data_IF_791744321302
#
_entry.id   IF_791744321302
#
_cell.length_a   1.000
_cell.length_b   1.000
_cell.length_c   1.000
_cell.angle_alpha   90.00
_cell.angle_beta   90.00
_cell.angle_gamma   90.00
#
_symmetry.space_group_name_H-M   'P 1'
#
loop_
_entity.id
_entity.type
_entity.pdbx_description
1 polymer ?
#
# COMPACT_ATOMS: atom_id res chain seq x y z
N UNK A 1 -112.09 -82.57 79.37
CA UNK A 1 -112.39 -83.39 78.72
C UNK A 1 -111.50 -83.30 77.48
N UNK A 2 -110.14 -84.07 77.28
CA UNK A 2 -110.06 -85.17 77.26
C UNK A 2 -108.85 -85.82 77.83
N UNK A 3 -107.88 -86.42 78.99
CA UNK A 3 -107.22 -87.36 78.91
C UNK A 3 -106.56 -87.58 77.86
N UNK A 4 -105.29 -88.31 77.90
CA UNK A 4 -103.88 -88.22 78.47
C UNK A 4 -102.93 -88.93 77.71
N UNK A 5 -101.50 -88.79 78.08
CA UNK A 5 -100.39 -89.53 77.83
C UNK A 5 -99.96 -90.55 76.60
N UNK A 6 -98.52 -90.25 75.84
CA UNK A 6 -97.73 -90.67 76.30
C UNK A 6 -96.62 -90.17 74.99
N UNK A 7 -94.96 -89.75 76.08
CA UNK A 7 -93.76 -90.13 75.35
C UNK A 7 -92.94 -89.84 74.16
N UNK A 8 -91.77 -88.98 75.36
CA UNK A 8 -90.18 -88.62 74.63
C UNK A 8 -89.95 -88.52 72.94
N UNK A 9 -88.97 -87.04 72.91
CA UNK A 9 -87.98 -87.01 72.92
C UNK A 9 -87.29 -85.72 72.27
N UNK A 10 -86.57 -85.49 73.31
CA UNK A 10 -85.04 -84.72 72.64
C UNK A 10 -85.64 -82.95 72.55
N UNK A 11 -84.41 -82.54 73.18
CA UNK A 11 -84.04 -80.85 72.80
C UNK A 11 -83.01 -80.62 71.53
N UNK A 12 -83.00 -79.37 71.60
CA UNK A 12 -81.99 -78.79 71.57
C UNK A 12 -81.61 -77.43 70.66
N UNK A 13 -81.16 -76.45 70.95
CA UNK A 13 -80.40 -74.89 70.11
C UNK A 13 -80.98 -73.96 69.85
N UNK A 14 -80.87 -72.75 70.09
CA UNK A 14 -79.10 -72.28 69.45
C UNK A 14 -78.81 -71.06 70.44
N UNK A 15 -77.83 -71.06 70.75
CA UNK A 15 -76.97 -69.96 71.47
C UNK A 15 -75.80 -70.17 70.72
N UNK A 16 -75.58 -70.27 69.58
CA UNK A 16 -74.23 -70.56 69.36
C UNK A 16 -73.62 -70.20 68.22
N UNK A 17 -74.46 -69.14 67.30
CA UNK A 17 -74.56 -68.45 66.30
C UNK A 17 -73.82 -66.79 66.82
N UNK A 18 -74.27 -66.46 67.72
CA UNK A 18 -73.85 -65.00 68.12
C UNK A 18 -72.33 -64.98 68.56
N UNK A 19 -71.99 -65.96 69.43
CA UNK A 19 -70.88 -65.99 69.48
C UNK A 19 -69.32 -66.42 67.99
N UNK A 20 -69.91 -67.06 66.97
CA UNK A 20 -69.13 -67.03 66.28
C UNK A 20 -69.12 -66.00 65.21
N UNK A 21 -70.48 -65.24 65.02
CA UNK A 21 -70.58 -63.72 64.74
C UNK A 21 -69.95 -62.58 65.58
N UNK A 22 -69.59 -62.96 66.54
CA UNK A 22 -68.90 -61.72 67.52
C UNK A 22 -67.55 -62.15 67.19
N UNK A 23 -66.65 -63.47 67.00
CA UNK A 23 -65.47 -63.91 66.98
C UNK A 23 -65.38 -63.04 65.42
N UNK A 24 -65.77 -63.44 64.45
CA UNK A 24 -65.85 -63.11 63.04
C UNK A 24 -65.69 -61.55 62.78
N UNK A 25 -66.44 -60.65 63.57
CA UNK A 25 -66.96 -59.26 63.97
C UNK A 25 -65.14 -58.82 64.36
N UNK A 26 -65.08 -59.41 65.41
CA UNK A 26 -63.64 -58.82 66.08
C UNK A 26 -62.17 -59.27 65.23
N UNK A 27 -62.30 -60.45 64.19
CA UNK A 27 -61.60 -60.74 63.43
C UNK A 27 -61.38 -59.83 62.26
N UNK A 28 -62.65 -59.70 61.62
CA UNK A 28 -62.75 -58.94 60.66
C UNK A 28 -62.33 -57.72 60.62
N UNK A 29 -62.48 -56.75 62.04
CA UNK A 29 -62.03 -55.34 62.53
C UNK A 29 -60.74 -55.27 62.98
N UNK A 30 -59.75 -56.41 63.29
CA UNK A 30 -58.58 -56.62 63.85
C UNK A 30 -57.74 -56.90 62.48
N UNK A 31 -58.40 -57.45 61.41
CA UNK A 31 -57.77 -57.56 60.32
C UNK A 31 -57.48 -56.26 59.35
N UNK A 32 -58.96 -55.79 59.71
CA UNK A 32 -59.45 -54.67 58.60
C UNK A 32 -58.36 -53.28 59.20
N UNK A 33 -58.18 -53.01 61.08
CA UNK A 33 -56.81 -52.65 61.38
C UNK A 33 -55.59 -52.56 60.82
N UNK A 34 -55.39 -53.83 60.88
CA UNK A 34 -53.98 -54.35 60.00
C UNK A 34 -53.81 -53.96 58.80
N UNK A 35 -54.82 -53.87 58.07
CA UNK A 35 -54.86 -53.36 56.76
C UNK A 35 -54.79 -51.90 56.56
N UNK A 36 -55.13 -51.08 57.50
CA UNK A 36 -55.18 -49.77 57.33
C UNK A 36 -53.96 -49.21 57.98
N UNK A 37 -53.30 -49.66 58.85
CA UNK A 37 -51.92 -49.74 59.78
C UNK A 37 -50.79 -49.83 58.46
N UNK A 38 -51.28 -50.98 57.70
CA UNK A 38 -50.43 -50.97 56.81
C UNK A 38 -50.56 -50.47 55.62
N UNK A 39 -51.44 -49.72 55.15
CA UNK A 39 -51.96 -48.73 54.31
C UNK A 39 -51.55 -47.66 54.49
N UNK A 40 -51.52 -46.88 55.79
CA UNK A 40 -50.69 -46.22 56.68
C UNK A 40 -49.54 -45.46 56.14
N UNK A 41 -48.65 -46.72 56.50
CA UNK A 41 -47.25 -47.23 56.26
C UNK A 41 -46.75 -46.92 54.93
N UNK A 42 -47.18 -47.89 54.32
CA UNK A 42 -47.13 -47.49 53.06
C UNK A 42 -46.74 -46.27 52.29
N UNK A 43 -48.74 -45.74 53.02
CA UNK A 43 -48.24 -43.91 52.27
C UNK A 43 -47.83 -43.36 52.93
N UNK A 44 -47.10 -43.07 54.13
CA UNK A 44 -45.54 -42.67 54.60
C UNK A 44 -44.90 -42.85 53.68
N UNK A 45 -44.53 -43.87 53.53
CA UNK A 45 -43.50 -44.72 52.77
C UNK A 45 -43.42 -44.08 51.49
N UNK A 46 -44.33 -43.85 50.54
CA UNK A 46 -44.13 -43.31 49.69
C UNK A 46 -44.71 -42.04 49.50
N UNK A 47 -45.31 -41.13 49.99
CA UNK A 47 -45.02 -39.77 50.66
C UNK A 47 -43.66 -39.30 50.72
N UNK A 48 -42.75 -40.18 51.23
CA UNK A 48 -41.10 -39.96 51.93
C UNK A 48 -40.12 -39.76 50.26
N UNK A 49 -40.97 -41.51 49.63
CA UNK A 49 -40.03 -41.46 48.38
C UNK A 49 -40.54 -40.12 47.25
N UNK A 50 -41.68 -39.90 47.31
CA UNK A 50 -42.00 -39.15 46.55
C UNK A 50 -41.50 -37.65 46.70
N UNK A 51 -41.36 -37.50 48.05
CA UNK A 51 -40.97 -36.11 48.81
C UNK A 51 -39.21 -36.02 48.62
N UNK A 52 -38.08 -36.87 48.34
CA UNK A 52 -37.31 -37.34 48.15
C UNK A 52 -36.87 -37.08 46.57
N UNK A 53 -37.80 -38.00 45.74
CA UNK A 53 -37.55 -37.42 44.11
C UNK A 53 -37.62 -36.53 43.69
N UNK A 54 -38.86 -35.89 44.71
CA UNK A 54 -39.47 -34.05 43.60
C UNK A 54 -37.67 -33.26 44.24
N UNK A 55 -37.15 -33.54 45.47
CA UNK A 55 -35.97 -32.52 46.18
C UNK A 55 -34.97 -33.02 45.05
N UNK A 56 -34.91 -34.56 44.60
CA UNK A 56 -34.02 -34.92 43.40
C UNK A 56 -33.92 -34.41 42.13
N UNK A 57 -35.10 -34.09 41.70
CA UNK A 57 -35.41 -33.49 40.49
C UNK A 57 -35.29 -32.20 40.62
N UNK A 58 -35.79 -30.78 41.94
CA UNK A 58 -35.29 -29.95 41.67
C UNK A 58 -33.85 -29.72 41.64
N UNK A 59 -33.13 -30.53 42.27
CA UNK A 59 -31.63 -30.28 41.92
C UNK A 59 -31.08 -30.49 40.71
N UNK A 60 -31.51 -31.65 39.98
CA UNK A 60 -31.15 -31.50 38.81
C UNK A 60 -31.56 -31.11 37.40
N UNK A 61 -32.78 -30.09 38.01
CA UNK A 61 -33.52 -29.11 36.69
C UNK A 61 -32.55 -27.83 37.13
N UNK A 62 -31.81 -27.56 38.48
CA UNK A 62 -31.07 -26.54 38.04
C UNK A 62 -29.87 -27.36 38.17
N UNK A 63 -29.26 -27.90 38.25
CA UNK A 63 -27.90 -28.36 37.13
C UNK A 63 -27.73 -28.35 35.95
N UNK A 64 -28.82 -29.28 35.27
CA UNK A 64 -29.18 -28.71 34.11
C UNK A 64 -29.35 -27.51 33.47
N UNK A 65 -30.23 -26.72 34.04
CA UNK A 65 -30.17 -25.44 33.94
C UNK A 65 -28.49 -24.32 33.94
N UNK A 66 -27.89 -24.76 34.98
CA UNK A 66 -26.58 -24.03 35.31
C UNK A 66 -26.25 -24.54 33.78
N UNK A 67 -25.80 -25.89 33.63
CA UNK A 67 -25.30 -26.89 32.19
C UNK A 67 -25.09 -25.98 30.97
N UNK A 68 -26.66 -25.21 30.62
CA UNK A 68 -27.68 -24.75 29.72
C UNK A 68 -27.00 -23.37 29.29
N UNK A 69 -26.72 -22.71 30.43
CA UNK A 69 -26.25 -21.35 30.72
C UNK A 69 -24.63 -21.52 30.42
N UNK A 70 -23.94 -22.31 31.10
CA UNK A 70 -22.72 -22.80 30.76
C UNK A 70 -22.04 -23.11 29.26
N UNK A 71 -23.65 -24.28 28.47
CA UNK A 71 -23.18 -24.36 27.13
C UNK A 71 -22.89 -22.80 25.73
N UNK A 72 -24.36 -22.32 26.60
CA UNK A 72 -24.33 -21.05 25.95
C UNK A 72 -23.45 -19.87 25.92
N UNK A 73 -22.90 -19.49 27.35
CA UNK A 73 -21.35 -19.07 27.68
C UNK A 73 -20.07 -19.53 26.31
N UNK A 74 -20.28 -20.88 26.73
CA UNK A 74 -19.55 -21.35 25.75
C UNK A 74 -18.81 -20.99 23.94
N UNK A 75 -20.92 -20.93 23.82
CA UNK A 75 -21.07 -20.87 22.31
C UNK A 75 -20.33 -19.34 21.97
N UNK A 76 -21.09 -18.41 23.15
CA UNK A 76 -20.37 -17.14 22.97
C UNK A 76 -19.26 -16.75 22.68
N UNK A 77 -18.23 -17.42 24.02
CA UNK A 77 -16.58 -17.24 23.87
C UNK A 77 -16.19 -17.77 22.43
N UNK A 78 -17.19 -18.56 21.84
CA UNK A 78 -16.03 -19.26 20.34
C UNK A 78 -16.74 -18.21 19.33
N UNK A 79 -17.73 -18.11 19.31
CA UNK A 79 -17.99 -16.93 18.77
C UNK A 79 -16.99 -15.27 18.94
N UNK A 80 -16.86 -14.93 19.98
CA UNK A 80 -15.99 -13.45 20.09
C UNK A 80 -14.74 -13.60 19.85
N UNK A 81 -14.03 -15.20 20.11
CA UNK A 81 -12.77 -15.53 19.73
C UNK A 81 -12.56 -15.62 18.14
N UNK A 82 -13.89 -16.11 17.39
CA UNK A 82 -13.71 -16.23 15.56
C UNK A 82 -13.56 -14.46 15.57
N UNK A 83 -14.73 -13.97 15.66
CA UNK A 83 -15.12 -12.19 15.59
C UNK A 83 -13.09 -11.48 15.64
N UNK A 84 -12.70 -11.76 17.35
CA UNK A 84 -11.36 -11.40 17.73
C UNK A 84 -10.43 -11.74 16.31
N UNK A 85 -10.33 -12.94 16.08
CA UNK A 85 -9.32 -13.58 14.75
C UNK A 85 -9.49 -12.84 13.90
N UNK A 86 -10.42 -12.73 13.35
CA UNK A 86 -11.35 -11.91 12.09
C UNK A 86 -10.83 -10.75 12.31
N UNK A 87 -11.11 -9.92 13.44
CA UNK A 87 -10.77 -8.65 12.98
C UNK A 87 -9.02 -8.80 13.42
N UNK A 88 -8.62 -8.90 13.88
CA UNK A 88 -6.65 -9.26 13.94
C UNK A 88 -6.11 -9.12 12.81
N UNK A 89 -6.74 -10.23 11.97
CA UNK A 89 -6.43 -10.71 10.38
C UNK A 89 -6.68 -9.24 9.57
N UNK A 90 -7.57 -8.94 10.00
CA UNK A 90 -7.93 -7.58 8.86
C UNK A 90 -7.14 -6.57 9.70
N UNK A 91 -6.89 -6.08 10.54
CA UNK A 91 -6.29 -5.02 11.08
C UNK A 91 -4.92 -5.17 10.48
N UNK A 92 -4.16 -6.42 10.48
CA UNK A 92 -2.93 -6.63 10.24
C UNK A 92 -2.90 -6.46 8.44
N UNK A 93 -3.96 -6.93 7.40
CA UNK A 93 -3.94 -6.80 6.30
C UNK A 93 -3.80 -5.01 6.07
N UNK A 94 -4.87 -4.48 6.64
CA UNK A 94 -4.86 -2.73 6.78
C UNK A 94 -3.42 -1.54 7.07
N UNK A 95 -2.73 -2.59 8.01
CA UNK A 95 -1.58 -2.30 8.77
C UNK A 95 -0.37 -2.38 7.04
N UNK A 96 -0.60 -3.22 6.79
CA UNK A 96 0.08 -3.89 5.67
C UNK A 96 -0.11 -3.03 4.25
N UNK A 97 -1.43 -2.60 4.08
CA UNK A 97 -1.54 -2.00 2.97
C UNK A 97 -1.73 -0.72 3.25
N UNK A 98 -1.02 -0.05 4.17
CA UNK A 98 -0.86 0.79 4.31
C UNK A 98 0.56 1.02 4.66
N UNK A 99 1.61 0.58 4.83
CA UNK A 99 2.74 0.19 4.17
C UNK A 99 3.25 0.91 3.47
N UNK A 100 2.74 -0.22 2.61
CA UNK A 100 2.68 -0.70 0.81
C UNK A 100 2.31 1.54 0.11
N UNK A 101 0.95 1.41 0.64
CA UNK A 101 0.76 3.03 0.80
C UNK A 101 1.38 4.24 0.50
N UNK A 102 2.32 4.09 2.28
CA UNK A 102 3.11 5.06 2.48
C UNK A 102 4.35 5.46 1.59
N UNK A 103 4.99 3.78 1.25
CA UNK A 103 6.19 3.77 0.18
C UNK A 103 5.93 4.60 -1.20
N UNK A 104 4.75 4.04 -1.66
CA UNK A 104 4.23 4.61 -3.46
C UNK A 104 3.97 6.17 -3.33
N UNK A 105 3.44 6.16 -1.75
CA UNK A 105 3.51 7.68 -1.90
C UNK A 105 4.55 8.47 -2.06
N UNK A 106 4.98 8.22 -1.03
CA UNK A 106 6.80 8.92 -1.31
C UNK A 106 7.41 8.47 -2.58
N UNK A 107 7.39 7.88 -3.25
CA UNK A 107 7.91 7.36 -4.59
C UNK A 107 7.10 8.70 -5.25
N UNK A 108 5.95 8.73 -5.64
CA UNK A 108 5.12 9.51 -6.34
C UNK A 108 5.77 10.93 -6.20
N UNK A 109 5.34 11.27 -4.56
CA UNK A 109 5.84 12.81 -4.16
C UNK A 109 7.25 13.10 -4.69
N UNK A 110 8.12 12.11 -4.86
CA UNK A 110 9.78 12.15 -4.95
C UNK A 110 9.59 12.90 -6.60
N UNK A 111 8.82 11.49 -7.59
CA UNK A 111 8.44 11.61 -9.24
C UNK A 111 8.12 13.12 -9.26
N UNK A 112 6.77 13.96 -8.47
CA UNK A 112 6.57 15.10 -8.78
C UNK A 112 7.36 16.42 -8.35
N UNK A 113 8.03 15.93 -7.02
CA UNK A 113 9.14 17.38 -6.86
C UNK A 113 9.93 17.04 -8.35
N UNK A 114 10.75 16.45 -8.58
CA UNK A 114 11.67 16.17 -9.72
C UNK A 114 10.95 16.84 -10.81
N UNK A 115 10.01 16.54 -11.69
CA UNK A 115 9.18 17.24 -12.61
C UNK A 115 9.11 18.52 -12.31
N UNK A 116 8.20 19.12 -11.12
CA UNK A 116 8.50 20.41 -10.84
C UNK A 116 9.72 21.09 -11.18
N UNK A 117 10.82 20.56 -10.08
CA UNK A 117 11.98 21.40 -10.62
C UNK A 117 12.31 21.21 -11.76
N UNK A 118 12.11 20.55 -12.62
CA UNK A 118 12.51 20.08 -14.24
C UNK A 118 12.11 21.37 -14.98
N UNK A 119 10.23 21.58 -14.72
CA UNK A 119 9.70 22.19 -15.38
C UNK A 119 9.94 24.08 -14.84
N UNK A 120 10.30 24.17 -13.94
CA UNK A 120 10.58 25.32 -13.61
C UNK A 120 12.31 26.17 -14.02
N UNK A 121 12.86 25.09 -14.46
CA UNK A 121 14.08 24.90 -15.27
C UNK A 121 13.94 25.27 -16.16
N UNK A 122 13.28 24.60 -17.38
CA UNK A 122 12.73 24.57 -18.54
C UNK A 122 11.87 25.90 -18.26
N UNK A 123 11.13 26.85 -17.61
CA UNK A 123 10.51 27.63 -17.90
C UNK A 123 11.76 28.89 -17.79
N UNK A 124 12.55 29.14 -16.77
CA UNK A 124 13.47 29.68 -16.61
C UNK A 124 14.41 30.10 -17.71
N UNK A 125 14.97 28.65 -18.37
CA UNK A 125 16.01 28.63 -19.19
C UNK A 125 15.24 29.53 -20.88
N UNK A 126 14.11 29.37 -20.99
CA UNK A 126 13.59 29.68 -22.08
C UNK A 126 12.81 30.84 -21.99
N UNK A 127 12.39 32.07 -20.83
CA UNK A 127 12.05 33.03 -20.48
C UNK A 127 13.67 33.79 -20.14
N UNK A 128 14.60 33.02 -20.32
CA UNK A 128 16.09 34.05 -20.61
C UNK A 128 16.73 34.53 -22.07
N UNK A 129 16.61 35.42 -22.54
CA UNK A 129 16.87 36.28 -23.35
C UNK A 129 18.18 37.06 -23.91
N UNK A 130 19.30 36.32 -22.79
CA UNK A 130 20.25 37.01 -22.96
C UNK A 130 21.38 35.74 -22.81
N UNK A 131 22.29 35.59 -23.46
CA UNK A 131 23.39 34.99 -23.55
C UNK A 131 24.14 34.66 -22.06
N UNK A 132 24.85 35.60 -21.79
CA UNK A 132 25.50 35.07 -20.35
C UNK A 132 24.08 34.80 -19.10
N UNK A 133 22.91 35.48 -19.29
CA UNK A 133 21.84 34.79 -18.31
C UNK A 133 21.48 33.18 -18.58
N UNK A 134 21.73 32.69 -20.12
CA UNK A 134 21.63 31.68 -20.25
C UNK A 134 22.58 30.73 -20.06
N UNK A 135 23.77 30.99 -20.41
CA UNK A 135 25.06 30.28 -19.33
C UNK A 135 25.20 30.13 -18.33
N UNK A 136 24.69 31.30 -17.14
CA UNK A 136 24.47 31.55 -15.53
C UNK A 136 23.35 30.56 -15.48
N UNK A 137 22.15 30.57 -15.82
CA UNK A 137 20.94 29.21 -16.01
C UNK A 137 21.69 27.60 -15.91
N UNK A 138 22.44 27.34 -17.25
CA UNK A 138 23.54 26.20 -17.51
C UNK A 138 23.71 25.82 -16.50
N UNK A 139 24.85 27.13 -15.84
CA UNK A 139 25.50 26.72 -14.62
C UNK A 139 24.74 26.17 -13.54
N UNK A 140 23.92 27.00 -13.07
CA UNK A 140 23.21 27.11 -12.01
C UNK A 140 22.60 25.37 -11.82
N UNK A 141 22.00 24.86 -13.24
CA UNK A 141 21.65 23.44 -13.00
C UNK A 141 22.18 22.62 -12.90
N UNK A 142 23.38 22.69 -13.64
CA UNK A 142 24.78 21.47 -12.99
C UNK A 142 24.78 21.70 -11.92
N UNK A 143 24.99 22.86 -11.28
CA UNK A 143 25.69 22.80 -9.77
C UNK A 143 24.79 22.72 -8.80
N UNK A 144 23.27 22.86 -9.13
CA UNK A 144 22.17 22.77 -7.79
C UNK A 144 21.46 21.13 -7.85
N UNK A 145 20.51 20.54 -9.40
CA UNK A 145 20.41 19.75 -9.48
C UNK A 145 21.16 18.56 -9.99
N UNK A 146 22.27 18.57 -10.64
CA UNK A 146 23.36 17.74 -10.38
C UNK A 146 24.60 17.64 -9.85
N UNK A 147 24.93 18.48 -8.32
CA UNK A 147 25.56 18.70 -8.02
C UNK A 147 27.34 18.65 -8.89
N UNK A 148 27.07 19.57 -10.00
CA UNK A 148 28.32 19.58 -10.37
C UNK A 148 29.66 20.18 -9.94
N UNK A 149 30.78 19.63 -9.61
CA UNK A 149 31.66 20.37 -8.80
C UNK A 149 32.71 21.03 -10.05
N UNK A 150 33.20 20.23 -11.13
CA UNK A 150 34.29 20.47 -12.28
C UNK A 150 33.33 20.38 -13.32
N UNK A 151 33.40 21.43 -13.72
CA UNK A 151 32.24 20.79 -15.39
C UNK A 151 33.08 22.07 -16.32
N UNK A 152 32.50 21.67 -17.84
CA UNK A 152 32.85 22.99 -18.30
C UNK A 152 31.62 23.02 -19.93
N UNK A 153 31.07 23.71 -20.46
CA UNK A 153 30.28 24.29 -21.76
C UNK A 153 31.01 24.48 -22.55
N UNK A 154 31.00 23.35 -23.79
CA UNK A 154 31.53 24.56 -25.26
C UNK A 154 30.77 24.75 -25.92
N UNK A 155 31.14 25.71 -26.79
CA UNK A 155 30.25 26.42 -28.27
C UNK A 155 30.93 25.83 -29.60
N UNK A 156 30.32 25.34 -30.26
CA UNK A 156 31.00 24.75 -31.69
C UNK A 156 31.11 26.16 -32.56
N UNK A 157 31.75 26.00 -33.43
CA UNK A 157 32.48 27.15 -34.05
C UNK A 157 31.76 27.15 -35.56
N UNK A 158 31.33 27.84 -36.22
CA UNK A 158 30.61 28.22 -37.39
C UNK A 158 31.21 26.99 -38.35
N UNK A 159 32.22 26.64 -38.88
CA UNK A 159 32.78 25.52 -39.51
C UNK A 159 32.50 24.46 -39.07
N UNK A 160 31.92 24.43 -37.59
CA UNK A 160 32.05 22.44 -36.93
C UNK A 160 33.13 21.89 -37.12
N UNK A 161 33.98 22.47 -37.15
CA UNK A 161 35.29 21.79 -37.12
C UNK A 161 36.04 21.88 -35.44
N UNK A 162 35.50 23.16 -34.53
CA UNK A 162 36.44 22.97 -33.30
C UNK A 162 35.17 23.33 -32.39
N UNK A 163 35.69 23.30 -31.13
CA UNK A 163 34.19 23.99 -29.64
C UNK A 163 35.26 24.48 -28.92
N UNK A 164 35.21 25.98 -28.56
CA UNK A 164 35.95 26.90 -27.52
C UNK A 164 35.11 26.78 -26.44
N UNK A 165 35.30 26.64 -24.95
CA UNK A 165 34.99 26.90 -24.14
C UNK A 165 34.47 28.25 -23.52
N UNK A 166 32.55 27.87 -23.68
CA UNK A 166 31.89 29.13 -23.04
C UNK A 166 31.84 29.25 -22.00
N UNK A 167 32.05 28.28 -20.71
CA UNK A 167 31.92 27.91 -19.24
C UNK A 167 33.22 27.37 -18.80
N UNK A 168 33.55 27.50 -17.65
CA UNK A 168 34.31 26.35 -17.26
C UNK A 168 34.36 26.91 -15.88
N UNK A 169 33.72 25.73 -14.67
CA UNK A 169 33.79 25.57 -13.52
C UNK A 169 34.30 24.49 -12.82
N UNK A 170 35.77 25.59 -11.92
CA UNK A 170 36.95 24.67 -11.30
C UNK A 170 37.33 23.43 -12.00
N UNK A 171 38.08 24.12 -13.62
CA UNK A 171 38.85 23.09 -14.24
C UNK A 171 39.84 24.06 -14.86
N UNK A 172 39.86 25.51 -14.30
CA UNK A 172 40.99 26.49 -14.87
C UNK A 172 40.50 26.86 -16.31
N UNK A 173 41.38 27.50 -17.40
CA UNK A 173 41.76 28.05 -18.42
C UNK A 173 42.05 26.54 -19.39
N UNK A 174 40.64 26.62 -20.42
CA UNK A 174 40.45 25.38 -20.75
C UNK A 174 40.89 25.77 -22.37
N UNK A 175 41.91 25.04 -23.59
CA UNK A 175 41.62 25.41 -24.98
C UNK A 175 40.28 24.25 -25.59
N UNK A 176 40.71 24.73 -26.45
CA UNK A 176 39.34 24.26 -28.09
C UNK A 176 39.30 23.02 -28.01
N UNK A 177 38.52 22.22 -28.40
CA UNK A 177 38.41 20.93 -28.54
C UNK A 177 38.21 20.76 -30.41
N UNK A 178 38.84 20.18 -30.76
CA UNK A 178 38.61 19.32 -32.10
C UNK A 178 37.48 18.55 -32.31
N UNK A 179 36.66 18.32 -32.93
CA UNK A 179 35.90 17.80 -33.47
C UNK A 179 35.90 16.37 -33.80
N UNK A 180 35.57 15.04 -33.36
CA UNK A 180 36.26 13.82 -34.01
C UNK A 180 37.31 13.44 -33.14
N UNK A 181 37.85 14.39 -32.62
CA UNK A 181 39.27 13.93 -31.77
C UNK A 181 38.70 13.88 -30.35
N UNK A 182 39.09 12.85 -29.58
CA UNK A 182 39.09 12.89 -28.04
C UNK A 182 37.20 12.09 -27.74
N UNK A 183 36.98 12.14 -26.33
CA UNK A 183 35.51 11.52 -26.02
C UNK A 183 34.67 12.42 -26.23
N UNK A 184 35.49 13.97 -26.34
CA UNK A 184 34.21 14.98 -25.88
C UNK A 184 34.05 15.50 -27.43
N UNK A 185 35.09 15.27 -28.55
CA UNK A 185 35.04 15.37 -30.03
C UNK A 185 34.21 14.85 -30.43
N UNK A 186 34.33 13.32 -30.24
CA UNK A 186 33.50 12.08 -30.16
C UNK A 186 32.09 12.26 -30.35
N UNK A 187 31.83 12.58 -28.90
CA UNK A 187 29.90 12.94 -28.43
C UNK A 187 29.38 14.18 -29.39
N UNK A 188 30.72 14.98 -29.67
CA UNK A 188 30.02 16.11 -30.61
C UNK A 188 29.76 16.16 -32.00
N UNK A 189 30.62 15.04 -32.25
CA UNK A 189 30.63 14.76 -33.87
C UNK A 189 29.12 13.69 -33.74
N UNK A 190 29.15 12.70 -33.20
CA UNK A 190 27.92 11.71 -33.16
C UNK A 190 26.68 12.20 -32.88
N UNK A 191 26.79 12.82 -31.54
CA UNK A 191 25.23 13.38 -31.12
C UNK A 191 24.92 12.30 -29.91
N UNK A 192 25.91 11.68 -29.66
CA UNK A 192 25.70 10.65 -28.72
C UNK A 192 25.77 11.34 -27.01
N UNK A 193 25.03 11.44 -26.16
CA UNK A 193 25.65 11.11 -25.09
C UNK A 193 26.09 9.88 -24.62
N UNK A 194 27.62 10.29 -23.35
CA UNK A 194 27.79 9.18 -22.79
C UNK A 194 28.09 9.76 -21.31
N UNK A 195 27.50 8.81 -20.44
CA UNK A 195 27.02 9.24 -19.25
C UNK A 195 27.60 7.95 -17.77
N UNK A 196 28.71 7.78 -17.56
CA UNK A 196 29.18 7.00 -16.42
C UNK A 196 28.50 6.49 -15.87
N UNK A 197 28.19 5.30 -15.29
CA UNK A 197 27.40 4.89 -14.26
C UNK A 197 27.96 3.52 -13.48
N UNK A 198 29.05 4.61 -12.85
CA UNK A 198 30.04 3.30 -12.22
C UNK A 198 29.41 3.81 -10.39
N UNK A 199 29.86 3.56 -9.67
CA UNK A 199 29.74 3.25 -8.17
C UNK A 199 30.30 2.92 -7.27
N UNK A 200 31.16 3.56 -6.20
CA UNK A 200 30.59 5.21 -6.17
C UNK A 200 31.29 6.00 -7.77
N UNK A 201 30.65 6.93 -7.68
CA UNK A 201 31.43 8.26 -8.97
C UNK A 201 32.38 8.55 -8.87
N UNK A 202 33.97 7.93 -9.69
CA UNK A 202 35.11 8.47 -9.21
C UNK A 202 35.28 10.16 -9.63
N UNK A 203 35.86 10.68 -9.21
CA UNK A 203 36.10 11.98 -9.94
C UNK A 203 37.07 11.84 -11.35
N UNK A 204 36.59 12.21 -12.64
CA UNK A 204 37.05 12.17 -13.57
C UNK A 204 38.62 13.18 -13.98
N UNK A 205 38.67 13.05 -15.80
CA UNK A 205 39.12 14.29 -16.10
C UNK A 205 38.42 14.47 -17.47
N UNK A 206 39.39 15.77 -18.64
CA UNK A 206 38.44 15.79 -19.56
C UNK A 206 38.95 14.53 -20.74
N UNK A 207 40.00 14.00 -20.44
CA UNK A 207 39.63 13.00 -21.68
C UNK A 207 38.65 11.36 -20.83
N UNK A 208 38.87 11.33 -19.60
CA UNK A 208 37.80 10.74 -18.89
C UNK A 208 36.68 11.11 -18.30
N UNK A 209 35.71 12.06 -18.55
CA UNK A 209 34.50 12.70 -18.15
C UNK A 209 33.28 11.36 -17.47
N UNK A 210 32.83 11.92 -16.19
CA UNK A 210 31.82 11.46 -15.82
C UNK A 210 30.46 11.46 -16.87
N UNK A 211 29.87 12.85 -17.43
CA UNK A 211 29.38 12.49 -18.32
C UNK A 211 29.65 13.79 -19.56
N UNK A 212 29.31 13.79 -20.76
CA UNK A 212 29.33 14.34 -21.94
C UNK A 212 28.09 14.29 -22.71
N UNK A 213 27.62 15.49 -22.96
CA UNK A 213 26.32 15.51 -23.42
C UNK A 213 26.14 16.61 -24.25
N UNK A 214 26.21 16.25 -25.75
CA UNK A 214 25.94 17.20 -26.96
C UNK A 214 24.54 18.23 -26.84
N UNK A 215 24.97 19.17 -26.94
CA UNK A 215 23.59 20.13 -27.15
C UNK A 215 23.29 19.97 -28.69
N UNK A 216 21.71 19.14 -28.59
CA UNK A 216 21.51 18.92 -30.07
C UNK A 216 20.18 19.96 -30.52
N UNK A 217 20.08 20.43 -31.47
CA UNK A 217 18.93 21.60 -32.50
C UNK A 217 18.62 21.45 -33.64
N UNK A 218 17.79 20.32 -33.65
CA UNK A 218 17.40 19.67 -35.39
C UNK A 218 18.46 18.86 -35.74
N UNK A 219 18.77 17.78 -35.04
CA UNK A 219 19.73 16.85 -35.35
C UNK A 219 21.18 17.36 -35.46
N UNK A 220 21.44 18.85 -35.26
CA UNK A 220 23.07 19.56 -35.47
C UNK A 220 23.34 19.50 -33.86
N UNK A 221 24.42 19.00 -33.90
CA UNK A 221 25.25 19.32 -32.57
C UNK A 221 25.92 21.14 -32.70
N UNK A 222 25.44 22.16 -31.25
CA UNK A 222 25.87 23.03 -31.34
C UNK A 222 26.71 23.58 -30.15
N UNK A 223 26.99 22.24 -29.68
CA UNK A 223 28.22 22.44 -28.27
C UNK A 223 27.80 21.26 -27.02
N UNK A 224 28.42 21.14 -26.38
CA UNK A 224 28.71 20.15 -25.40
C UNK A 224 28.71 20.69 -24.17
N UNK A 225 28.15 20.01 -23.35
CA UNK A 225 28.57 19.99 -21.34
C UNK A 225 29.29 18.58 -21.21
N UNK A 226 30.53 19.13 -20.00
CA UNK A 226 30.98 18.04 -20.06
C UNK A 226 31.35 18.17 -18.73
N UNK A 227 30.88 17.06 -17.41
CA UNK A 227 30.76 16.98 -16.02
C UNK A 227 32.36 15.74 -15.82
N UNK A 228 33.06 16.29 -14.83
CA UNK A 228 34.21 15.78 -14.68
C UNK A 228 34.45 15.26 -13.29
N UNK A 229 33.73 15.88 -12.47
CA UNK A 229 32.90 15.27 -11.19
C UNK A 229 31.87 16.18 -10.53
N UNK A 230 31.33 15.45 -9.61
CA UNK A 230 30.27 15.76 -8.52
C UNK A 230 30.93 15.99 -7.32
N UNK A 231 29.68 16.74 -6.54
CA UNK A 231 29.95 16.57 -5.21
C UNK A 231 30.37 15.52 -4.16
N UNK A 232 31.23 15.29 -3.07
CA UNK A 232 31.88 14.16 -2.76
C UNK A 232 30.48 13.42 -2.10
N UNK A 233 29.59 13.66 -1.80
CA UNK A 233 28.25 12.94 -1.80
C UNK A 233 27.36 11.97 -2.53
N UNK A 234 27.72 12.82 -3.79
CA UNK A 234 26.65 11.63 -4.99
C UNK A 234 27.43 10.99 -5.22
N UNK A 235 27.26 9.70 -4.57
CA UNK A 235 27.82 8.19 -5.22
C UNK A 235 27.52 7.61 -6.08
N UNK A 236 26.27 8.26 -7.03
CA UNK A 236 25.82 7.54 -8.00
C UNK A 236 24.36 8.42 -8.87
N UNK A 237 24.33 8.39 -10.27
CA UNK A 237 23.33 9.30 -10.40
C UNK A 237 22.19 8.69 -10.38
N UNK A 238 20.95 9.87 -9.96
CA UNK A 238 19.62 9.54 -9.67
C UNK A 238 18.63 9.77 -10.85
N UNK A 239 17.17 9.43 -10.60
CA UNK A 239 16.47 9.54 -12.26
C UNK A 239 16.76 10.97 -12.80
N UNK A 240 16.57 12.33 -11.79
CA UNK A 240 16.64 13.43 -12.22
C UNK A 240 17.67 13.52 -13.03
N UNK A 241 18.52 13.09 -12.52
CA UNK A 241 20.00 13.66 -13.10
C UNK A 241 20.02 13.24 -14.77
N UNK A 242 19.19 12.26 -14.54
CA UNK A 242 19.63 11.57 -16.55
C UNK A 242 18.02 12.53 -17.33
N UNK A 243 17.70 12.64 -16.54
CA UNK A 243 16.18 13.87 -17.41
C UNK A 243 16.48 15.35 -17.46
N UNK A 244 17.50 15.83 -16.61
CA UNK A 244 18.40 16.75 -16.59
C UNK A 244 19.38 16.87 -17.95
N UNK A 245 20.05 15.67 -17.96
CA UNK A 245 21.06 15.46 -18.73
C UNK A 245 20.04 15.53 -20.30
N UNK A 246 19.32 15.03 -20.09
CA UNK A 246 18.40 15.09 -21.20
C UNK A 246 17.65 15.87 -21.93
N UNK A 247 17.45 16.86 -20.54
CA UNK A 247 16.74 18.50 -20.97
C UNK A 247 17.83 19.53 -21.36
N UNK A 248 18.87 19.16 -20.92
CA UNK A 248 20.31 20.10 -21.18
C UNK A 248 20.40 20.13 -22.61
N UNK A 249 20.68 18.74 -23.09
CA UNK A 249 21.05 18.16 -24.15
C UNK A 249 20.23 18.87 -25.26
N UNK A 250 19.12 18.81 -24.92
CA UNK A 250 17.33 18.55 -25.94
C UNK A 250 17.37 20.38 -26.16
N UNK A 251 17.75 20.88 -25.02
CA UNK A 251 17.09 22.59 -25.41
C UNK A 251 17.93 23.83 -24.86
N UNK A 252 19.35 23.57 -24.00
CA UNK A 252 20.65 24.67 -24.16
C UNK A 252 20.73 25.10 -25.53
N UNK A 253 20.72 24.22 -26.04
CA UNK A 253 21.31 24.90 -27.57
C UNK A 253 20.15 25.53 -28.09
N UNK A 254 18.98 25.38 -27.81
CA UNK A 254 17.94 26.09 -28.38
C UNK A 254 17.79 27.82 -27.84
N UNK A 255 18.03 27.34 -26.25
CA UNK A 255 18.18 28.74 -25.43
C UNK A 255 18.99 29.41 -26.13
N UNK A 256 20.31 28.97 -26.01
CA UNK A 256 21.51 29.50 -26.83
C UNK A 256 21.07 30.45 -27.71
N UNK A 257 20.92 29.61 -29.05
CA UNK A 257 20.10 30.37 -30.13
C UNK A 257 19.17 31.47 -30.26
N UNK A 258 18.21 30.89 -29.13
CA UNK A 258 16.96 32.38 -28.95
C UNK A 258 17.70 33.37 -28.25
N UNK A 259 18.46 33.34 -27.09
CA UNK A 259 19.11 34.80 -26.57
C UNK A 259 20.21 35.24 -27.31
N UNK A 260 20.68 34.41 -28.11
CA UNK A 260 21.65 35.13 -29.29
C UNK A 260 21.05 36.06 -30.08
N UNK A 261 20.40 35.60 -31.22
CA UNK A 261 19.20 36.38 -31.77
C UNK A 261 18.72 37.68 -31.04
N UNK A 262 17.88 37.31 -29.90
CA UNK A 262 17.15 38.39 -29.32
C UNK A 262 18.45 39.19 -28.68
N UNK A 263 19.74 38.91 -28.62
CA UNK A 263 20.93 39.63 -27.73
C UNK A 263 20.96 41.06 -28.97
N UNK A 264 20.42 41.24 -30.02
CA UNK A 264 20.78 42.44 -31.12
C UNK A 264 19.28 43.49 -31.04
N UNK A 265 18.11 42.71 -30.13
CA UNK A 265 16.91 43.17 -30.29
C UNK A 265 17.04 44.23 -28.66
N UNK A 266 16.51 45.67 -28.61
CA UNK A 266 16.10 46.64 -27.89
C UNK A 266 15.26 46.46 -27.15
N UNK A 267 13.16 46.12 -28.21
CA UNK A 267 12.08 45.94 -28.12
C UNK A 267 11.91 44.64 -28.66
N UNK A 268 11.05 43.78 -27.35
CA UNK A 268 10.60 42.56 -28.05
C UNK A 268 9.35 42.56 -29.00
N UNK A 269 8.78 43.85 -29.60
CA UNK A 269 8.23 43.79 -30.59
C UNK A 269 8.87 44.24 -31.92
N UNK A 270 9.99 44.19 -32.03
CA UNK A 270 11.07 44.30 -32.93
C UNK A 270 11.59 43.41 -33.05
N UNK A 271 11.79 42.20 -31.90
CA UNK A 271 11.97 40.64 -32.42
C UNK A 271 10.74 40.32 -32.85
N UNK A 272 9.53 40.48 -32.53
CA UNK A 272 8.05 40.02 -33.13
C UNK A 272 8.22 40.64 -34.93
N UNK A 273 8.91 41.55 -35.33
CA UNK A 273 8.60 41.70 -36.76
C UNK A 273 8.41 40.92 -37.84
N UNK A 274 7.63 41.35 -38.66
CA UNK A 274 8.10 40.14 -39.94
C UNK A 274 7.50 39.00 -39.71
N UNK A 275 7.00 38.65 -38.34
CA UNK A 275 6.61 37.09 -38.08
C UNK A 275 4.97 36.84 -39.50
N UNK A 276 3.95 37.98 -39.46
CA UNK A 276 2.95 37.53 -40.38
C UNK A 276 3.80 36.91 -41.99
N UNK A 277 4.69 37.55 -42.41
CA UNK A 277 5.84 37.01 -43.61
C UNK A 277 5.76 35.55 -42.90
N UNK A 278 6.81 35.31 -42.18
CA UNK A 278 6.99 33.84 -41.92
C UNK A 278 5.96 32.68 -41.60
N UNK A 279 4.43 33.19 -41.44
CA UNK A 279 3.33 32.85 -41.68
C UNK A 279 2.87 32.68 -42.97
N UNK A 280 3.21 33.23 -43.83
CA UNK A 280 2.73 33.75 -45.31
C UNK A 280 3.43 32.79 -46.17
N UNK A 281 4.89 32.53 -46.04
CA UNK A 281 5.92 32.02 -46.97
C UNK A 281 5.35 30.52 -46.59
N UNK A 282 5.68 29.92 -48.20
CA UNK A 282 5.11 28.54 -47.97
C UNK A 282 6.22 27.57 -47.71
N UNK A 283 5.76 26.34 -47.01
CA UNK A 283 6.89 25.24 -45.70
C UNK A 283 7.41 25.19 -46.91
N UNK A 284 8.86 25.28 -46.72
CA UNK A 284 10.37 24.60 -47.70
C UNK A 284 10.28 23.64 -46.59
N UNK A 285 9.79 22.40 -47.46
CA UNK A 285 9.49 20.81 -47.09
C UNK A 285 10.43 20.39 -45.77
N UNK A 286 9.64 19.78 -44.58
CA UNK A 286 10.01 18.74 -44.10
C UNK A 286 9.64 17.80 -44.84
N UNK A 287 10.84 17.45 -45.76
CA UNK A 287 10.91 16.08 -46.34
C UNK A 287 12.01 15.72 -47.06
N UNK A 288 12.54 14.37 -46.30
CA UNK A 288 13.36 13.03 -47.07
C UNK A 288 13.75 11.75 -45.84
N UNK A 289 12.28 11.20 -45.77
CA UNK A 289 12.74 10.08 -45.22
C UNK A 289 12.64 9.02 -46.52
N UNK A 290 13.72 8.06 -46.41
CA UNK A 290 13.78 7.70 -48.19
C UNK A 290 13.01 6.67 -47.90
N UNK A 291 12.33 5.80 -48.82
CA UNK A 291 11.33 5.12 -49.06
C UNK A 291 12.07 3.73 -48.50
N UNK A 292 11.70 2.61 -47.66
CA UNK A 292 11.67 1.49 -47.22
C UNK A 292 11.47 0.44 -48.33
N UNK A 293 12.89 -0.07 -48.97
CA UNK A 293 12.84 -1.12 -50.31
C UNK A 293 12.61 -2.19 -50.13
N UNK A 294 11.83 -2.67 -51.28
CA UNK A 294 11.65 -4.22 -51.16
C UNK A 294 12.53 -5.07 -50.98
#
# INVERSE_FOLDING_TARGET
MSEDERERRTSEHPADLTREREAFVRQFLRKGVEVTESLLEENREVREQLQRTREENARLRAQVASDDAIRDLLRKIEQLEAERRALLAKSDELDERTKQNEVRTFEIEQELHDLANLYIASSHLHATLSVRGVVKHLSELLQQLMGGERYAIFLMERNGERAWPLLSENLGELGSVVVGEGPIGIAMMTGIARIRDDEPLPPGTLEEPLAIVPMMVRGVCVGVIVVVSVLAQKERWAAVDHALFDFLGSHGGTALIAANQYASQSDPRTALDGIERHLSAPQVGQSSAPPAGE
#
